data_IF_065540991331
#
_entry.id   IF_065540991331
#
_cell.length_a   1.000
_cell.length_b   1.000
_cell.length_c   1.000
_cell.angle_alpha   90.00
_cell.angle_beta   90.00
_cell.angle_gamma   90.00
#
_symmetry.space_group_name_H-M   'P 1'
#
loop_
_entity.id
_entity.type
_entity.pdbx_description
1 polymer ?
#
# COMPACT_ATOMS: atom_id res chain seq x y z
N UNK A 1 0.94 -15.16 8.84
CA UNK A 1 -0.22 -14.39 8.30
C UNK A 1 1.14 -13.26 7.82
N UNK A 2 1.12 -13.04 6.71
CA UNK A 2 2.36 -11.38 7.19
C UNK A 2 2.22 -10.65 5.89
N UNK A 3 1.66 -9.44 6.18
CA UNK A 3 1.70 -8.03 5.09
C UNK A 3 3.06 -7.61 5.39
N UNK A 4 3.67 -7.20 3.87
CA UNK A 4 5.20 -6.70 3.87
C UNK A 4 5.32 -5.65 2.91
N UNK A 5 5.69 -5.00 3.43
CA UNK A 5 6.30 -3.73 1.96
C UNK A 5 7.24 -3.81 0.93
N UNK A 6 7.12 -3.56 -0.28
CA UNK A 6 8.13 -4.14 -1.22
C UNK A 6 8.02 -2.84 -1.84
N UNK A 7 9.10 -2.18 -2.32
CA UNK A 7 9.82 -1.33 -3.96
C UNK A 7 9.24 -2.59 -4.96
N UNK A 8 8.35 -1.86 -5.59
CA UNK A 8 7.92 -2.87 -6.93
C UNK A 8 8.88 -2.78 -8.18
N UNK A 9 10.02 -1.73 -7.82
CA UNK A 9 11.47 -1.75 -8.96
C UNK A 9 11.92 -3.22 -7.84
N UNK A 10 12.24 -3.39 -7.03
CA UNK A 10 13.16 -4.88 -6.38
C UNK A 10 12.26 -6.32 -7.26
N UNK A 11 13.45 -7.07 -7.23
CA UNK A 11 13.09 -8.44 -8.05
C UNK A 11 11.99 -8.95 -7.11
N UNK A 12 11.10 -9.89 -7.67
CA UNK A 12 9.94 -10.44 -7.22
C UNK A 12 10.18 -11.63 -6.62
N UNK A 13 9.91 -12.42 -5.73
CA UNK A 13 10.31 -13.31 -5.11
C UNK A 13 9.22 -14.49 -4.60
N UNK A 14 9.40 -15.50 -4.55
CA UNK A 14 8.34 -16.62 -4.21
C UNK A 14 7.79 -15.77 -2.58
N UNK A 15 8.73 -15.73 -2.15
CA UNK A 15 8.43 -15.54 -0.59
C UNK A 15 7.27 -13.89 -0.18
N UNK A 16 7.45 -13.45 -1.42
CA UNK A 16 6.18 -12.18 -1.59
C UNK A 16 5.14 -12.55 -1.18
N UNK A 17 5.03 -13.41 -1.54
CA UNK A 17 3.06 -14.27 -1.56
C UNK A 17 2.38 -13.13 -2.59
N UNK A 18 1.23 -12.84 -2.24
CA UNK A 18 0.21 -12.23 -3.06
C UNK A 18 0.61 -10.73 -3.35
N UNK A 19 1.15 -10.03 -4.48
CA UNK A 19 1.27 -8.78 -4.75
C UNK A 19 0.55 -8.35 -4.73
N UNK A 20 0.50 -6.63 -4.18
CA UNK A 20 -0.77 -5.91 -4.31
C UNK A 20 -0.03 -4.54 -4.46
N UNK A 21 -0.35 -3.60 -5.89
CA UNK A 21 0.39 -2.33 -5.52
C UNK A 21 -1.07 -1.04 -5.93
N UNK A 22 -0.27 -0.21 -4.95
CA UNK A 22 -0.98 0.55 -4.09
C UNK A 22 -0.98 1.95 -4.87
N UNK A 23 -0.35 2.28 -5.75
CA UNK A 23 0.26 3.34 -6.60
C UNK A 23 -0.91 3.89 -7.27
N UNK A 24 -1.35 5.09 -7.46
CA UNK A 24 -2.38 5.42 -8.35
C UNK A 24 -1.81 5.31 -10.11
N UNK A 25 -0.64 5.46 -10.28
CA UNK A 25 0.00 5.14 -11.73
C UNK A 25 0.68 3.69 -11.64
N UNK A 26 0.68 3.26 -13.01
CA UNK A 26 1.65 1.88 -13.22
C UNK A 26 3.02 2.47 -13.03
N UNK A 27 3.91 1.57 -12.66
CA UNK A 27 5.47 2.06 -12.37
C UNK A 27 6.02 2.34 -13.57
N UNK A 28 6.92 3.18 -14.10
CA UNK A 28 7.56 3.86 -15.32
C UNK A 28 8.67 2.67 -15.60
N UNK A 29 8.53 2.26 -16.80
CA UNK A 29 9.67 1.24 -16.77
C UNK A 29 9.05 -0.55 -17.00
N UNK A 30 8.02 -0.78 -16.51
CA UNK A 30 7.65 -2.43 -15.95
C UNK A 30 6.64 -2.20 -16.62
N UNK A 31 6.99 -3.83 -16.93
CA UNK A 31 5.72 -4.38 -17.93
C UNK A 31 5.16 -5.20 -16.89
N UNK A 32 3.91 -5.83 -17.13
CA UNK A 32 2.97 -6.18 -16.40
C UNK A 32 4.00 -7.62 -15.79
N UNK A 33 4.68 -8.65 -16.88
CA UNK A 33 5.57 -9.46 -16.57
C UNK A 33 6.28 -9.29 -15.63
N UNK A 34 6.94 -8.25 -15.82
CA UNK A 34 8.20 -8.07 -14.91
C UNK A 34 7.99 -6.98 -13.72
N UNK A 35 6.78 -7.00 -13.54
CA UNK A 35 6.44 -6.46 -12.50
C UNK A 35 5.72 -7.52 -11.11
N UNK A 36 5.00 -8.35 -12.09
CA UNK A 36 4.51 -9.21 -11.33
C UNK A 36 3.49 -8.64 -10.08
N UNK A 37 2.56 -7.72 -10.66
CA UNK A 37 1.74 -7.28 -9.66
C UNK A 37 0.76 -8.38 -10.17
N UNK A 38 -0.43 -8.78 -8.81
CA UNK A 38 -1.41 -9.59 -8.24
C UNK A 38 -2.61 -8.78 -8.41
N UNK A 39 -2.41 -7.74 -8.20
CA UNK A 39 -3.70 -6.66 -7.82
C UNK A 39 -2.85 -5.64 -7.83
N UNK A 40 -3.65 -4.34 -8.64
CA UNK A 40 -3.67 -3.40 -8.74
C UNK A 40 -5.03 -2.47 -8.10
N UNK A 41 -4.24 -1.83 -7.01
CA UNK A 41 -5.60 -0.99 -5.80
C UNK A 41 -5.68 -0.09 -6.31
N UNK A 42 -5.65 0.68 -7.61
CA UNK A 42 -5.50 2.26 -7.90
C UNK A 42 -6.16 2.95 -7.01
N UNK A 43 -7.51 2.68 -6.59
CA UNK A 43 -8.07 3.26 -6.08
C UNK A 43 -8.07 3.66 -4.40
N UNK A 44 -6.99 2.83 -3.71
CA UNK A 44 -6.44 2.74 -2.62
C UNK A 44 -5.27 3.96 -2.20
N UNK A 45 -4.66 4.50 -3.86
CA UNK A 45 -4.00 5.58 -3.22
C UNK A 45 -4.38 6.85 -2.85
N UNK A 46 -3.16 7.63 -2.10
CA UNK A 46 -3.69 8.93 -2.28
C UNK A 46 -4.74 9.91 -3.44
N UNK A 47 -5.14 10.23 -3.34
CA UNK A 47 -6.13 11.59 -4.46
C UNK A 47 -4.66 12.19 -4.70
N UNK A 48 -5.36 13.17 -6.12
CA UNK A 48 -4.14 13.35 -6.76
C UNK A 48 -3.69 14.88 -6.22
N UNK A 49 -4.73 15.23 -5.40
CA UNK A 49 -4.67 16.92 -4.58
C UNK A 49 -3.64 16.35 -3.45
N UNK A 50 -4.24 15.29 -2.94
CA UNK A 50 -2.89 14.71 -1.39
C UNK A 50 -1.71 14.76 -1.74
N UNK A 51 -1.60 13.89 -2.80
CA UNK A 51 -0.01 13.78 -3.82
C UNK A 51 0.37 14.69 -4.15
N UNK A 52 0.09 15.56 -4.86
CA UNK A 52 0.53 16.57 -5.35
C UNK A 52 0.98 17.83 -3.96
N UNK A 53 -0.21 18.04 -3.26
CA UNK A 53 0.24 18.92 -2.16
C UNK A 53 1.83 18.32 -1.18
N UNK A 54 1.69 16.90 -1.12
CA UNK A 54 2.94 16.50 -0.43
C UNK A 54 3.97 16.78 -1.00
N UNK A 55 4.22 15.99 -2.29
CA UNK A 55 5.17 16.31 -3.55
C UNK A 55 6.63 15.63 -2.55
N UNK A 56 6.48 14.60 -1.93
CA UNK A 56 7.78 14.22 -1.68
C UNK A 56 8.69 15.14 -0.60
N UNK A 57 7.50 15.76 -0.06
CA UNK A 57 8.28 17.07 1.08
C UNK A 57 8.21 16.19 2.12
N UNK A 58 9.72 16.04 3.08
CA UNK A 58 9.28 15.05 4.32
C UNK A 58 8.68 15.68 5.70
N UNK A 59 8.98 16.95 5.38
CA UNK A 59 8.41 18.11 6.52
C UNK A 59 6.78 17.79 6.54
N UNK A 60 6.30 17.46 5.28
CA UNK A 60 4.59 17.37 5.50
C UNK A 60 4.46 16.42 5.83
N UNK A 61 5.29 15.14 6.11
CA UNK A 61 5.17 13.63 6.19
C UNK A 61 3.97 13.56 7.34
N UNK A 62 3.86 14.16 8.40
CA UNK A 62 2.78 14.18 9.44
C UNK A 62 1.41 14.46 9.40
N UNK A 63 1.62 15.33 8.40
CA UNK A 63 0.26 16.06 8.08
C UNK A 63 -0.53 14.94 6.70
N UNK A 64 0.54 14.98 5.88
CA UNK A 64 -0.23 13.64 4.77
C UNK A 64 -0.43 12.36 5.75
N UNK A 65 0.10 11.66 6.64
CA UNK A 65 -0.66 10.45 7.45
C UNK A 65 -1.53 10.72 7.73
N UNK A 66 -1.67 11.61 8.36
CA UNK A 66 -3.37 12.24 9.06
C UNK A 66 -4.65 12.41 7.86
N UNK A 67 -3.80 12.93 6.30
CA UNK A 67 -5.03 13.13 5.76
C UNK A 67 -5.19 11.63 4.70
N UNK A 68 -4.09 11.19 4.61
CA UNK A 68 -3.97 9.99 4.07
C UNK A 68 -5.17 8.78 4.37
N UNK A 69 -5.09 8.82 5.85
CA UNK A 69 -5.81 8.10 6.62
C UNK A 69 -7.26 8.43 6.92
N UNK A 70 -7.78 9.68 6.44
CA UNK A 70 -9.14 10.03 6.36
C UNK A 70 -9.40 9.43 5.42
N UNK A 71 -8.61 9.82 3.99
CA UNK A 71 -8.92 9.06 2.73
C UNK A 71 -8.65 7.29 2.64
N UNK A 72 -7.85 6.56 3.35
CA UNK A 72 -8.53 5.07 3.05
C UNK A 72 -9.91 4.70 3.99
N UNK A 73 -10.00 5.58 5.35
CA UNK A 73 -11.41 5.06 5.96
C UNK A 73 -13.34 5.46 5.19
N UNK A 74 -12.73 6.02 4.01
CA UNK A 74 -13.32 6.21 2.81
C UNK A 74 -13.09 4.83 2.20
N UNK A 75 -12.34 4.34 2.54
CA UNK A 75 -12.36 2.90 1.40
C UNK A 75 -12.10 1.42 2.14
N UNK A 76 -12.78 1.48 3.41
CA UNK A 76 -12.65 0.74 4.06
C UNK A 76 -12.68 -0.98 3.66
N UNK A 77 -13.79 -0.66 2.38
CA UNK A 77 -14.16 -1.84 1.68
C UNK A 77 -13.04 -2.58 0.78
N UNK A 78 -11.84 -1.56 0.98
CA UNK A 78 -10.51 -2.27 -0.04
C UNK A 78 -9.21 -2.52 1.38
N UNK A 79 -9.23 -2.21 2.47
CA UNK A 79 -8.37 -2.34 3.35
C UNK A 79 -9.24 -3.94 3.72
N UNK A 80 -10.09 -4.16 3.83
CA UNK A 80 -10.67 -5.40 4.30
C UNK A 80 -10.77 -6.39 3.23
N UNK A 81 -10.64 -6.24 2.13
CA UNK A 81 -10.30 -7.17 0.68
C UNK A 81 -9.23 -7.16 0.87
N UNK A 82 -8.17 -6.50 0.80
CA UNK A 82 -6.77 -7.13 1.46
C UNK A 82 -6.15 -7.89 2.53
N UNK A 83 -7.01 -7.72 3.79
CA UNK A 83 -6.69 -8.55 5.33
C UNK A 83 -7.76 -10.15 4.17
N UNK A 84 -8.89 -9.91 3.76
CA UNK A 84 -9.00 -11.31 3.44
C UNK A 84 -8.37 -12.42 2.71
N UNK A 85 -7.35 -11.42 1.78
CA UNK A 85 -6.70 -11.99 0.62
C UNK A 85 -5.57 -12.46 1.83
N UNK A 86 -4.84 -11.66 2.67
CA UNK A 86 -3.81 -12.42 3.95
C UNK A 86 -4.52 -13.49 4.20
N UNK A 87 -5.47 -13.58 4.94
CA UNK A 87 -6.28 -14.88 5.41
C UNK A 87 -5.98 -16.25 4.28
N UNK A 88 -6.42 -15.65 3.45
CA UNK A 88 -6.07 -17.08 2.41
C UNK A 88 -4.68 -17.21 1.45
N UNK A 89 -3.75 -16.58 1.41
CA UNK A 89 -2.66 -16.28 0.97
C UNK A 89 -1.84 -16.58 1.85
N UNK A 90 -1.42 -16.29 3.12
CA UNK A 90 -0.82 -15.81 3.80
C UNK A 90 0.08 -14.96 3.97
N UNK A 91 0.62 -14.45 2.89
CA UNK A 91 1.55 -13.50 2.99
C UNK A 91 1.09 -12.66 1.82
N UNK A 92 1.21 -11.16 1.96
CA UNK A 92 0.67 -10.35 1.36
C UNK A 92 1.85 -9.05 1.27
N UNK A 93 2.63 -8.77 -0.23
CA UNK A 93 3.32 -7.85 -0.12
C UNK A 93 2.73 -6.51 -0.98
N UNK A 94 2.55 -5.48 -0.22
CA UNK A 94 2.19 -4.42 -0.88
C UNK A 94 3.08 -3.60 -1.25
N UNK A 95 3.05 -3.02 -2.82
CA UNK A 95 4.48 -2.42 -3.53
C UNK A 95 4.11 -1.56 -3.81
N UNK A 96 4.84 -0.49 -3.77
CA UNK A 96 5.03 1.26 -4.14
C UNK A 96 6.51 0.90 -4.76
N UNK A 97 6.32 2.61 -5.77
CA UNK A 97 7.13 2.62 -6.75
C UNK A 97 8.29 3.64 -5.75
N UNK A 98 7.98 4.62 -4.82
CA UNK A 98 8.43 5.56 -4.69
C UNK A 98 9.73 5.10 -4.11
N UNK A 99 10.93 6.26 -4.34
CA UNK A 99 12.08 6.04 -3.85
C UNK A 99 12.23 5.38 -2.45
N UNK A 100 11.81 6.64 -1.37
CA UNK A 100 11.86 6.91 -0.22
C UNK A 100 10.79 5.76 0.23
N UNK A 101 11.30 4.73 1.15
CA UNK A 101 11.16 3.54 1.24
C UNK A 101 10.43 4.02 3.10
N UNK A 102 10.63 4.92 3.07
CA UNK A 102 10.07 4.90 4.92
C UNK A 102 8.58 6.16 5.04
N UNK A 103 8.83 7.15 3.73
CA UNK A 103 8.06 8.02 3.43
C UNK A 103 7.11 8.40 2.68
N UNK A 104 6.46 6.94 2.11
CA UNK A 104 5.14 6.62 1.26
C UNK A 104 4.19 5.98 1.47
N UNK A 105 3.06 6.13 0.56
CA UNK A 105 1.77 5.66 1.03
C UNK A 105 1.49 4.21 1.45
N UNK A 106 2.44 3.38 1.15
CA UNK A 106 2.38 2.06 1.44
C UNK A 106 2.41 2.00 2.35
N UNK A 107 3.44 2.76 3.16
CA UNK A 107 3.36 2.83 4.89
C UNK A 107 2.81 3.18 5.32
N UNK A 108 2.00 4.31 4.82
CA UNK A 108 0.22 4.24 5.79
C UNK A 108 -0.59 3.50 5.62
N UNK A 109 -0.63 2.72 4.41
CA UNK A 109 -1.80 1.26 4.20
C UNK A 109 -1.01 0.08 5.03
N UNK A 110 -0.11 -0.24 5.28
CA UNK A 110 0.22 -1.01 6.06
C UNK A 110 0.12 -0.93 7.65
N UNK A 111 0.22 0.12 7.88
CA UNK A 111 -0.60 1.01 9.13
C UNK A 111 -1.41 0.61 9.49
N UNK A 112 -2.67 1.01 8.76
CA UNK A 112 -3.92 0.70 8.57
C UNK A 112 -4.28 -0.21 9.05
N UNK A 113 -3.68 -1.10 7.64
CA UNK A 113 -4.03 -2.76 7.83
C UNK A 113 -3.57 -3.43 9.59
N UNK A 114 -2.43 -2.85 10.00
CA UNK A 114 -2.19 -3.55 11.36
C UNK A 114 -3.28 -3.02 11.63
N UNK A 115 -3.24 -1.65 12.61
CA UNK A 115 -4.30 -1.24 13.05
C UNK A 115 -6.02 -1.86 13.40
N UNK A 116 -6.25 -2.27 11.97
CA UNK A 116 -7.46 -2.95 11.70
C UNK A 116 -7.42 -4.39 12.81
N UNK A 117 -6.18 -5.18 11.88
CA UNK A 117 -6.29 -6.46 12.92
C UNK A 117 -5.99 -6.33 14.44
N UNK A 118 -5.57 -5.22 14.61
CA UNK A 118 -5.71 -5.31 16.31
C UNK A 118 -6.86 -4.94 16.88
N UNK A 119 -7.93 -4.02 15.86
CA UNK A 119 -8.95 -3.54 16.90
C UNK A 119 -9.87 -4.70 16.44
N UNK A 120 -9.87 -5.63 15.61
CA UNK A 120 -10.56 -6.68 15.32
C UNK A 120 -10.41 -7.56 16.24
N UNK A 121 -9.14 -7.72 16.90
CA UNK A 121 -8.83 -9.01 17.95
C UNK A 121 -9.17 -8.57 18.92
N UNK A 122 -9.32 -7.00 19.30
CA UNK A 122 -9.59 -6.44 20.60
C UNK A 122 -11.40 -6.35 20.55
N UNK A 123 -11.97 -6.43 19.42
CA UNK A 123 -13.07 -6.04 19.88
C UNK A 123 -13.85 -7.79 20.16
#
# INVERSE_FOLDING_TARGET
MSIELKRVYDPASESDGYRILVDRLWPRGLTEESARVDLWLRRLAPTTELRKWYSHDAEKWPEFQKRYESELAAHSELLDLIGDIERHRRTVTILFGAKDVEHNEANVVLAALKRRATGAAGS
#
